data_IF_272704227987
#
_entry.id   IF_272704227987
#
_cell.length_a   1.000
_cell.length_b   1.000
_cell.length_c   1.000
_cell.angle_alpha   90.00
_cell.angle_beta   90.00
_cell.angle_gamma   90.00
#
_symmetry.space_group_name_H-M   'P 1'
#
loop_
_entity.id
_entity.type
_entity.pdbx_description
1 polymer ?
#
# COMPACT_ATOMS: atom_id res chain seq x y z
N UNK A 1 0.25 -1.98 5.61
CA UNK A 1 -1.73 -1.32 5.48
C UNK A 1 -2.42 -0.94 6.97
N UNK A 2 -1.61 -1.54 7.70
CA UNK A 2 -1.99 -0.76 9.16
C UNK A 2 -1.09 0.13 9.79
N UNK A 3 0.14 1.07 8.60
CA UNK A 3 0.94 2.25 8.87
C UNK A 3 0.08 3.26 8.87
N UNK A 4 -0.07 3.95 10.22
CA UNK A 4 -0.86 5.34 10.19
C UNK A 4 -0.28 6.54 8.69
N UNK A 5 1.09 6.82 9.12
CA UNK A 5 1.96 7.56 7.95
C UNK A 5 1.54 7.07 7.08
N UNK A 6 1.69 5.71 6.11
CA UNK A 6 1.10 5.36 4.80
C UNK A 6 -0.26 5.51 4.72
N UNK A 7 -0.95 5.94 5.35
CA UNK A 7 -2.72 6.57 5.53
C UNK A 7 -2.52 7.68 5.27
N UNK A 8 -2.10 8.25 6.09
CA UNK A 8 -1.85 9.69 5.81
C UNK A 8 -0.94 10.17 3.95
N UNK A 9 -0.36 9.55 3.33
CA UNK A 9 0.23 9.68 2.79
C UNK A 9 -0.92 9.49 1.29
N UNK A 10 -1.08 8.21 1.44
CA UNK A 10 -2.74 7.64 0.62
C UNK A 10 -3.34 8.58 0.55
N UNK A 11 -3.91 9.65 1.57
CA UNK A 11 -4.84 10.55 1.47
C UNK A 11 -4.31 12.05 0.65
N UNK A 12 -3.17 12.66 1.52
CA UNK A 12 -2.75 13.80 1.15
C UNK A 12 -1.56 13.99 0.51
N UNK A 13 -0.58 13.51 -0.03
CA UNK A 13 0.12 13.22 -0.77
C UNK A 13 0.06 12.47 -2.10
N UNK A 14 -0.20 11.51 -2.47
CA UNK A 14 -0.15 10.24 -3.47
C UNK A 14 -1.19 10.76 -4.45
N UNK A 15 -2.79 11.75 -3.96
CA UNK A 15 -3.62 11.78 -5.47
C UNK A 15 -2.82 12.79 -6.07
N UNK A 16 -1.92 13.88 -5.78
CA UNK A 16 -0.83 14.86 -6.19
C UNK A 16 0.01 14.37 -7.11
N UNK A 17 0.60 13.40 -6.36
CA UNK A 17 1.83 12.82 -7.09
C UNK A 17 1.20 11.71 -8.70
N UNK A 18 -0.42 11.35 -8.20
CA UNK A 18 -0.78 11.14 -9.49
C UNK A 18 -1.40 12.16 -10.34
N UNK A 19 -1.74 12.71 -9.80
CA UNK A 19 -2.18 14.41 -10.84
C UNK A 19 -1.34 14.79 -11.97
N UNK A 20 -0.24 14.94 -11.10
CA UNK A 20 0.96 15.98 -11.52
C UNK A 20 2.38 15.16 -12.28
N UNK A 21 2.66 14.13 -11.95
CA UNK A 21 3.22 13.22 -12.54
C UNK A 21 2.97 12.13 -13.12
N UNK A 22 2.13 10.54 -12.40
CA UNK A 22 1.78 10.02 -13.16
C UNK A 22 1.11 10.34 -14.24
N UNK A 23 -0.35 10.64 -14.23
CA UNK A 23 -1.27 10.93 -15.44
C UNK A 23 -0.61 11.69 -17.23
N UNK A 24 0.65 12.46 -16.26
CA UNK A 24 1.36 13.05 -17.23
C UNK A 24 2.68 11.77 -18.40
N UNK A 25 2.61 10.95 -17.41
CA UNK A 25 3.23 10.00 -18.09
C UNK A 25 5.09 10.26 -17.57
N UNK A 26 5.28 11.43 -17.02
CA UNK A 26 6.78 12.07 -15.90
C UNK A 26 7.26 10.90 -15.33
N UNK A 27 6.50 10.32 -14.78
CA UNK A 27 7.19 8.73 -13.73
C UNK A 27 6.24 8.05 -13.71
N UNK A 28 6.78 6.50 -13.19
CA UNK A 28 6.29 5.22 -12.77
C UNK A 28 5.82 5.09 -11.30
N UNK A 29 4.69 5.06 -10.49
CA UNK A 29 4.54 4.76 -9.38
C UNK A 29 4.64 3.38 -9.51
N UNK A 30 5.86 2.75 -8.42
CA UNK A 30 5.37 1.18 -8.19
C UNK A 30 5.17 1.54 -6.56
N UNK A 31 4.15 0.07 -5.94
CA UNK A 31 3.73 -0.12 -4.94
C UNK A 31 4.38 -1.40 -4.47
N UNK A 32 5.37 -0.99 -3.24
CA UNK A 32 5.98 -2.74 -2.52
C UNK A 32 4.99 -2.94 -0.87
N UNK A 33 4.89 -4.38 -0.95
CA UNK A 33 4.67 -4.60 0.30
C UNK A 33 5.34 -4.29 1.35
N UNK A 34 5.43 -4.22 2.44
CA UNK A 34 5.77 -3.95 3.56
C UNK A 34 5.25 -4.65 4.64
N UNK A 35 4.78 -5.58 4.96
CA UNK A 35 3.84 -5.90 6.14
C UNK A 35 4.48 -5.37 7.28
N UNK A 36 4.01 -4.43 8.63
CA UNK A 36 4.50 -4.59 9.71
C UNK A 36 3.76 -5.91 10.65
N UNK A 37 3.04 -6.65 10.61
CA UNK A 37 2.29 -7.09 10.96
C UNK A 37 1.13 -8.22 10.74
N UNK A 38 0.59 -9.31 10.87
CA UNK A 38 0.16 -9.79 10.34
C UNK A 38 -1.32 -9.44 9.52
N UNK A 39 -2.01 -8.65 10.17
CA UNK A 39 -3.28 -7.98 9.74
C UNK A 39 -2.76 -6.85 8.36
N UNK A 40 -1.61 -6.65 8.46
CA UNK A 40 -1.06 -5.93 7.25
C UNK A 40 -0.75 -6.80 6.20
N UNK A 41 -0.22 -7.69 6.47
CA UNK A 41 0.03 -9.31 5.68
C UNK A 41 -0.86 -9.13 5.03
N UNK A 42 -2.19 -9.62 5.91
CA UNK A 42 -3.54 -10.20 5.18
C UNK A 42 -4.13 -9.43 4.25
N UNK A 43 -4.14 -8.15 4.92
CA UNK A 43 -5.09 -6.92 3.57
C UNK A 43 -4.15 -6.46 2.52
N UNK A 44 -2.84 -6.68 2.56
CA UNK A 44 -2.14 -6.85 1.17
C UNK A 44 -2.01 -8.22 0.71
N UNK A 45 -2.53 -9.24 1.24
CA UNK A 45 -3.06 -10.54 0.48
C UNK A 45 -4.38 -9.94 -0.04
N UNK A 46 -5.25 -9.37 0.22
CA UNK A 46 -6.65 -9.51 0.00
C UNK A 46 -6.33 -8.68 -1.19
N UNK A 47 -5.47 -7.14 -0.95
CA UNK A 47 -5.35 -6.25 -2.19
C UNK A 47 -4.82 -7.10 -3.74
N UNK A 48 -3.38 -7.90 -3.02
CA UNK A 48 -2.44 -8.58 -4.41
C UNK A 48 -3.33 -9.09 -5.01
N UNK A 49 -4.27 -10.47 -4.43
CA UNK A 49 -4.91 -11.13 -4.89
C UNK A 49 -6.20 -10.77 -5.52
N UNK A 50 -6.63 -9.48 -5.79
CA UNK A 50 -7.47 -9.19 -6.30
C UNK A 50 -7.63 -9.05 -7.46
N UNK A 51 -8.03 -8.87 -8.37
CA UNK A 51 -7.72 -8.65 -10.14
C UNK A 51 -7.39 -7.77 -10.58
N UNK A 52 -6.52 -6.75 -11.65
CA UNK A 52 -5.35 -5.65 -11.42
C UNK A 52 -6.31 -4.86 -11.29
N UNK A 53 -7.26 -4.79 -12.00
CA UNK A 53 -8.12 -3.29 -11.98
C UNK A 53 -8.62 -2.89 -10.84
N UNK A 54 -8.88 -3.56 -9.69
CA UNK A 54 -9.75 -3.45 -8.48
C UNK A 54 -8.14 -3.08 -7.41
N UNK A 55 -7.13 -3.45 -7.50
CA UNK A 55 -6.00 -2.96 -6.72
C UNK A 55 -5.87 -1.80 -6.26
N UNK A 56 -5.76 -0.66 -6.97
CA UNK A 56 -5.95 0.28 -6.99
C UNK A 56 -6.83 1.00 -5.92
N UNK A 57 -8.21 1.13 -6.44
CA UNK A 57 -9.13 1.21 -5.35
C UNK A 57 -9.27 0.40 -3.79
N UNK A 58 -9.28 -1.12 -3.77
CA UNK A 58 -8.61 -1.73 -2.88
C UNK A 58 -7.74 -1.02 -1.88
N UNK A 59 -6.69 -0.18 -2.46
CA UNK A 59 -5.72 -0.42 -1.26
C UNK A 59 -6.35 1.01 -0.92
N UNK A 60 -6.67 2.38 -1.80
CA UNK A 60 -7.83 3.26 -1.48
C UNK A 60 -9.01 3.02 0.05
N UNK A 61 -9.55 1.91 -0.72
CA UNK A 61 -10.54 1.66 0.83
C UNK A 61 -9.68 0.88 1.81
N UNK A 62 -9.07 0.58 1.27
CA UNK A 62 -8.37 -0.11 2.78
C UNK A 62 -7.70 1.07 3.68
N UNK A 63 -6.82 1.94 3.35
CA UNK A 63 -6.14 3.01 3.91
C UNK A 63 -7.52 4.24 4.02
N UNK A 64 -8.04 4.63 3.41
CA UNK A 64 -9.25 5.55 4.12
C UNK A 64 -9.96 5.24 5.17
N UNK A 65 -10.56 3.83 5.23
CA UNK A 65 -10.89 2.91 6.01
C UNK A 65 -9.81 2.38 7.60
N UNK A 66 -8.51 2.83 7.18
CA UNK A 66 -7.81 2.10 7.80
C UNK A 66 -8.02 1.90 9.62
N UNK A 67 -8.29 2.94 10.16
CA UNK A 67 -8.92 3.01 11.76
C UNK A 67 -10.16 2.31 12.43
N UNK A 68 -10.78 2.09 11.00
CA UNK A 68 -12.14 1.32 11.21
C UNK A 68 -11.86 -0.02 11.42
N UNK A 69 -11.17 -0.78 10.37
CA UNK A 69 -10.96 -2.06 10.37
C UNK A 69 -10.16 -2.36 11.06
N UNK A 70 -9.18 -1.89 11.54
CA UNK A 70 -7.88 -2.43 12.70
C UNK A 70 -8.14 -2.03 14.09
N UNK A 71 -8.93 -1.00 14.09
CA UNK A 71 -9.91 -1.26 15.62
C UNK A 71 -11.07 -1.75 15.94
N UNK A 72 -11.31 -2.82 14.40
CA UNK A 72 -12.27 -4.14 14.59
C UNK A 72 -12.78 -5.02 15.76
N UNK A 73 -13.90 -5.23 16.75
CA UNK A 73 -13.43 -6.45 17.36
C UNK A 73 -13.11 -7.94 16.21
N UNK A 74 -13.48 -8.29 15.44
CA UNK A 74 -13.85 -9.09 14.13
C UNK A 74 -13.06 -8.44 12.63
N UNK A 75 -11.16 -7.90 12.85
CA UNK A 75 -11.24 -8.07 11.63
C UNK A 75 -11.03 -8.51 10.69
N UNK A 76 -11.34 -9.76 10.53
CA UNK A 76 -11.66 -10.62 9.53
C UNK A 76 -12.70 -10.41 8.93
N UNK A 77 -14.01 -10.24 9.36
CA UNK A 77 -15.22 -10.15 9.48
C UNK A 77 -15.34 -8.07 8.36
N UNK A 78 -14.43 -7.16 9.15
CA UNK A 78 -14.23 -6.31 8.23
C UNK A 78 -13.38 -5.81 7.18
N UNK A 79 -12.63 -6.91 6.85
CA UNK A 79 -11.74 -7.09 5.88
C UNK A 79 -12.55 -7.64 4.67
N UNK A 80 -13.54 -8.48 4.95
CA UNK A 80 -14.44 -9.16 4.03
C UNK A 80 -15.53 -8.29 3.60
N UNK A 81 -15.52 -7.49 4.58
CA UNK A 81 -16.58 -6.14 3.91
C UNK A 81 -16.29 -5.20 3.52
N UNK A 82 -15.06 -4.60 3.55
CA UNK A 82 -14.12 -4.41 2.56
C UNK A 82 -13.86 -4.32 0.99
N UNK A 83 -13.65 -6.02 0.97
CA UNK A 83 -13.68 -6.65 -0.24
C UNK A 83 -14.83 -6.71 -0.85
N UNK A 84 -16.26 -7.02 -0.47
CA UNK A 84 -17.37 -7.04 -0.72
C UNK A 84 -17.76 -5.44 -1.53
N UNK A 85 -17.55 -4.31 -0.57
CA UNK A 85 -17.33 -2.93 -0.85
C UNK A 85 -16.48 -2.99 -3.03
N UNK A 86 -15.28 -3.50 -3.04
CA UNK A 86 -14.92 -3.75 -3.91
C UNK A 86 -15.23 -4.59 -4.83
N UNK A 87 -16.37 -5.20 -4.31
CA UNK A 87 -16.58 -6.63 -5.71
C UNK A 87 -16.37 -7.54 -5.79
N UNK A 88 -15.69 -7.80 -4.37
CA UNK A 88 -14.92 -9.14 -4.62
C UNK A 88 -15.66 -9.97 -3.29
N UNK A 89 -16.44 -11.50 -3.76
CA UNK A 89 -16.54 -12.46 -3.03
C UNK A 89 -16.27 -12.84 -1.41
N UNK A 90 -16.93 -12.90 -0.39
CA UNK A 90 -16.28 -13.19 0.82
C UNK A 90 -15.52 -14.64 0.94
N UNK A 91 -16.15 -15.39 -0.04
CA UNK A 91 -15.62 -16.95 -0.18
C UNK A 91 -13.87 -16.53 -1.03
N UNK A 92 -13.94 -15.46 -2.07
CA UNK A 92 -12.67 -15.17 -3.06
C UNK A 92 -11.69 -14.04 -1.79
N UNK A 93 -12.35 -13.59 -1.12
CA UNK A 93 -11.50 -12.63 0.22
C UNK A 93 -10.68 -13.83 1.24
N UNK A 94 -11.63 -14.98 1.49
CA UNK A 94 -10.92 -15.78 2.45
C UNK A 94 -9.74 -16.08 1.51
N UNK A 95 -10.10 -16.69 0.37
CA UNK A 95 -9.23 -17.85 -0.23
C UNK A 95 -7.69 -16.84 -0.48
N UNK A 96 -7.82 -15.24 -0.74
CA UNK A 96 -6.99 -14.46 -0.94
C UNK A 96 -5.78 -14.45 0.61
N UNK A 97 -6.91 -14.63 1.82
CA UNK A 97 -6.16 -14.66 3.02
C UNK A 97 -5.47 -15.75 3.38
N UNK A 98 -5.83 -17.03 2.71
CA UNK A 98 -5.23 -18.19 2.82
C UNK A 98 -4.35 -19.13 2.52
N UNK A 99 -4.08 -18.06 1.12
CA UNK A 99 -3.13 -18.57 0.18
C UNK A 99 -1.65 -18.19 0.73
N UNK A 100 -0.87 -19.43 0.71
CA UNK A 100 0.40 -19.52 1.47
C UNK A 100 1.28 -18.95 0.19
N UNK A 101 1.39 -19.16 -0.75
CA UNK A 101 1.91 -18.34 -2.09
C UNK A 101 2.46 -17.17 -1.71
N UNK A 102 0.96 -16.34 -1.87
CA UNK A 102 0.55 -15.42 -2.19
C UNK A 102 1.31 -14.55 -0.71
N UNK A 103 0.73 -14.85 0.30
CA UNK A 103 1.34 -14.56 1.78
C UNK A 103 3.01 -14.56 2.12
N UNK A 104 3.66 -16.05 1.29
CA UNK A 104 5.17 -15.50 1.29
C UNK A 104 5.41 -14.87 0.64
N UNK A 105 4.98 -14.63 -0.62
CA UNK A 105 5.25 -13.88 -1.69
C UNK A 105 5.56 -12.00 -1.37
N UNK A 106 4.46 -11.99 -0.30
CA UNK A 106 4.35 -10.54 0.41
C UNK A 106 5.37 -9.92 1.61
N UNK A 107 5.73 -11.44 2.12
CA UNK A 107 6.75 -11.70 3.19
C UNK A 107 7.95 -11.19 2.71
N UNK A 108 8.43 -11.95 1.42
CA UNK A 108 9.98 -12.15 0.97
C UNK A 108 9.68 -11.07 0.13
N UNK A 109 8.77 -9.35 -0.13
CA UNK A 109 9.07 -8.47 -0.64
C UNK A 109 9.25 -7.28 0.68
N UNK A 110 9.13 -7.21 2.06
CA UNK A 110 9.48 -6.93 3.11
C UNK A 110 10.97 -7.40 3.24
N UNK A 111 11.12 -9.00 3.69
CA UNK A 111 12.45 -9.23 3.44
C UNK A 111 13.78 -8.94 2.59
N UNK A 112 13.50 -8.93 0.83
CA UNK A 112 14.07 -7.94 -0.13
C UNK A 112 13.95 -6.42 0.16
N UNK A 113 13.14 -5.77 0.26
CA UNK A 113 13.47 -4.53 0.59
C UNK A 113 14.14 -4.00 2.01
N UNK A 114 14.10 -4.89 3.32
CA UNK A 114 15.37 -4.69 3.74
C UNK A 114 16.79 -4.95 3.37
N UNK A 115 17.04 -5.89 2.59
CA UNK A 115 18.08 -6.15 2.31
C UNK A 115 18.77 -5.50 1.27
N UNK A 116 18.09 -5.05 0.57
CA UNK A 116 18.11 -4.75 -1.05
C UNK A 116 18.62 -3.31 -0.64
N UNK A 117 17.64 -2.42 -0.29
CA UNK A 117 17.79 -1.10 0.26
C UNK A 117 17.37 -0.63 1.74
N UNK A 118 17.85 -1.49 2.51
CA UNK A 118 17.92 -1.43 4.12
C UNK A 118 16.37 -0.31 4.46
N UNK A 119 15.16 -0.95 3.86
CA UNK A 119 14.28 -0.35 4.18
C UNK A 119 13.71 -0.80 5.56
N UNK A 120 13.44 -0.11 7.06
CA UNK A 120 13.51 -0.16 8.49
C UNK A 120 11.91 -0.37 8.36
N UNK A 121 11.53 0.76 8.26
CA UNK A 121 10.15 1.92 8.62
C UNK A 121 8.88 1.89 7.18
N UNK A 122 7.84 2.53 7.78
CA UNK A 122 7.04 2.23 6.81
C UNK A 122 5.81 3.86 6.84
N UNK A 123 6.22 4.94 5.89
CA UNK A 123 6.22 4.74 4.36
C UNK A 123 7.99 4.65 4.07
N UNK A 124 8.80 4.14 3.14
CA UNK A 124 9.88 4.63 2.64
C UNK A 124 9.55 4.80 1.55
N UNK A 125 10.54 5.58 0.38
CA UNK A 125 10.21 5.62 -1.03
C UNK A 125 11.99 5.64 -1.28
N UNK A 126 11.68 5.11 -2.76
CA UNK A 126 13.18 5.19 -3.12
C UNK A 126 12.66 5.82 -4.74
N UNK A 127 13.35 7.47 -4.56
CA UNK A 127 13.11 8.21 -6.01
C UNK A 127 14.58 8.09 -6.46
N UNK A 128 14.71 7.47 -8.04
CA UNK A 128 16.01 7.26 -8.06
C UNK A 128 17.31 6.76 -7.00
N UNK A 129 17.90 7.26 -6.98
CA UNK A 129 19.11 6.84 -5.65
C UNK A 129 19.04 7.08 -4.71
N UNK A 130 17.85 8.31 -4.55
CA UNK A 130 17.78 8.71 -3.13
C UNK A 130 16.89 7.40 -2.14
N UNK A 131 16.76 7.27 -0.80
CA UNK A 131 15.84 6.64 0.21
C UNK A 131 15.53 7.87 0.75
N UNK A 132 14.19 8.24 1.25
CA UNK A 132 13.53 8.81 2.05
C UNK A 132 12.30 7.70 3.30
N UNK A 133 12.81 7.75 4.22
CA UNK A 133 12.19 7.66 5.28
C UNK A 133 11.22 8.29 5.90
N UNK A 134 9.84 8.25 5.94
CA UNK A 134 8.60 8.77 7.04
C UNK A 134 7.91 9.53 5.38
N UNK A 135 7.12 9.97 6.43
CA UNK A 135 6.45 10.27 5.48
C UNK A 135 6.71 12.25 5.51
N UNK A 136 6.42 12.67 4.16
CA UNK A 136 7.14 14.38 4.23
C UNK A 136 5.27 15.24 3.66
N UNK A 137 5.49 16.36 3.98
CA UNK A 137 4.15 17.13 3.63
C UNK A 137 4.67 17.32 1.62
N UNK A 138 4.08 17.91 1.06
CA UNK A 138 3.62 17.66 -0.48
C UNK A 138 4.38 18.63 -0.87
N UNK A 139 5.24 19.78 -0.14
CA UNK A 139 6.05 21.13 -0.45
C UNK A 139 7.54 20.24 -0.82
N UNK A 140 7.72 19.33 0.07
CA UNK A 140 9.28 18.38 0.02
C UNK A 140 9.41 17.81 -0.88
N UNK A 141 7.93 16.47 -1.10
CA UNK A 141 7.99 15.48 -1.82
C UNK A 141 8.14 16.10 -3.23
N UNK A 142 7.17 17.46 -3.75
CA UNK A 142 7.05 17.84 -4.47
C UNK A 142 8.91 18.08 -5.52
N UNK A 143 9.38 18.82 -4.39
CA UNK A 143 10.27 19.27 -4.79
C UNK A 143 11.38 17.97 -4.89
N UNK A 144 11.26 17.07 -4.27
CA UNK A 144 12.06 15.55 -4.69
C UNK A 144 11.71 14.80 -5.86
N UNK A 145 10.31 15.22 -6.35
CA UNK A 145 9.93 14.92 -7.69
C UNK A 145 10.55 15.23 -8.94
N UNK A 146 10.28 16.87 -8.72
CA UNK A 146 10.93 17.83 -9.84
C UNK A 146 12.11 17.40 -10.11
N UNK A 147 13.07 17.30 -8.60
CA UNK A 147 14.32 17.06 -9.43
C UNK A 147 14.81 15.73 -10.00
N UNK A 148 13.92 14.26 -9.77
CA UNK A 148 14.09 13.75 -10.12
C UNK A 148 13.56 12.89 -11.32
N UNK A 149 12.76 14.14 -12.29
CA UNK A 149 12.24 14.12 -13.71
C UNK A 149 12.47 15.31 -14.66
N UNK A 150 13.31 16.04 -14.20
CA UNK A 150 14.22 16.98 -14.68
C UNK A 150 15.35 17.04 -15.02
#
# INVERSE_FOLDING_TARGET
MTCGACAKFHRDILPKIKEKYVDSGQLRLEFRDFPLDIWALRAAAMARGAPAKRYAALLEVLYRQQTRWTSADDILAALKQIGRLAGLSPAYVQACLKNGELLDGIANSRLQGNREFGIASTPSFLIGDRKIDGYLPWPEFDALLADAVG
#
